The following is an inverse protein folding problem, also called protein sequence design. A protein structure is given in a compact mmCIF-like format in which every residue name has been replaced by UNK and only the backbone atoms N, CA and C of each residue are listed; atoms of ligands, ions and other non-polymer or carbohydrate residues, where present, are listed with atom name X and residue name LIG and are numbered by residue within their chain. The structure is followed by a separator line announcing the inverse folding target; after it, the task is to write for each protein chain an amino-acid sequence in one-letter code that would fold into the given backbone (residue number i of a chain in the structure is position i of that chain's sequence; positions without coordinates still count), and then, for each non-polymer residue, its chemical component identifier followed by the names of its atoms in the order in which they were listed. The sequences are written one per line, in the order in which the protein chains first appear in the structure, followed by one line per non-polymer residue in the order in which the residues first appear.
data_IF_495531506796
#
_entry.id   IF_495531506796
#
_cell.length_a   1.000
_cell.length_b   1.000
_cell.length_c   1.000
_cell.angle_alpha   90.00
_cell.angle_beta   90.00
_cell.angle_gamma   90.00
#
_symmetry.space_group_name_H-M   'P 1'
#
loop_
_entity.id
_entity.type
_entity.pdbx_description
1 polymer ?
#
# COMPACT_ATOMS: atom_id res chain seq x y z
N UNK A 1 15.44 -12.15 22.57
CA UNK A 1 15.66 -10.83 22.01
C UNK A 1 14.27 -11.11 21.00
N UNK A 2 13.40 -11.07 21.07
CA UNK A 2 12.00 -10.78 20.14
C UNK A 2 11.59 -10.04 20.29
N UNK A 3 11.56 -8.76 19.41
CA UNK A 3 11.08 -7.85 18.70
C UNK A 3 11.10 -8.64 17.57
N UNK A 4 10.30 -9.15 16.86
CA UNK A 4 9.61 -9.17 15.40
C UNK A 4 9.28 -8.04 15.50
N UNK A 5 10.35 -7.00 14.43
CA UNK A 5 10.39 -5.74 14.40
C UNK A 5 9.30 -5.90 12.75
N UNK A 6 8.20 -6.33 12.95
CA UNK A 6 7.70 -5.39 11.87
C UNK A 6 8.13 -3.98 11.72
N UNK A 7 8.87 -4.09 10.46
CA UNK A 7 9.75 -2.51 10.47
C UNK A 7 8.76 -1.73 9.94
N UNK A 8 7.86 -1.24 10.56
CA UNK A 8 7.55 -0.37 10.32
C UNK A 8 8.01 1.19 9.85
N UNK A 9 8.04 1.26 8.54
CA UNK A 9 8.77 1.74 7.57
C UNK A 9 8.00 2.96 8.15
N UNK A 10 8.70 4.34 9.28
CA UNK A 10 7.87 5.32 8.96
C UNK A 10 8.96 6.39 8.00
N UNK A 11 8.12 7.15 7.69
CA UNK A 11 8.14 8.27 6.59
C UNK A 11 7.94 9.60 7.22
N UNK A 12 8.41 10.80 7.87
CA UNK A 12 8.42 11.83 8.54
C UNK A 12 8.57 12.96 7.41
N UNK A 13 7.96 14.15 7.17
CA UNK A 13 8.28 15.22 6.62
C UNK A 13 9.14 15.91 7.18
N UNK A 14 9.78 16.98 6.66
CA UNK A 14 10.32 17.88 7.37
C UNK A 14 9.91 18.98 8.51
N UNK A 15 8.39 19.04 8.14
CA UNK A 15 7.19 19.53 8.64
C UNK A 15 6.84 19.00 10.27
N UNK A 16 7.44 17.43 10.40
CA UNK A 16 6.92 16.60 11.73
C UNK A 16 5.90 15.84 11.24
N UNK A 17 5.14 16.51 9.92
CA UNK A 17 3.90 15.23 9.21
C UNK A 17 4.05 13.97 8.97
N UNK A 18 3.59 13.00 8.80
CA UNK A 18 4.03 11.37 8.30
C UNK A 18 3.88 11.97 6.79
N UNK A 19 4.38 11.40 5.47
CA UNK A 19 4.13 11.23 4.51
C UNK A 19 2.82 10.60 3.81
N UNK A 20 2.37 11.13 2.89
CA UNK A 20 0.74 10.77 2.25
C UNK A 20 1.70 10.21 0.56
N UNK A 21 0.99 9.25 0.16
CA UNK A 21 1.10 9.14 -0.88
C UNK A 21 2.30 7.96 -1.43
N UNK A 22 2.82 7.93 -2.31
CA UNK A 22 4.10 6.78 -2.71
C UNK A 22 5.38 7.76 -2.80
N UNK A 23 6.04 6.73 -2.30
CA UNK A 23 7.71 7.77 -2.26
C UNK A 23 8.62 6.05 -2.20
N UNK A 24 9.62 6.10 -2.92
CA UNK A 24 10.41 5.40 -3.45
C UNK A 24 9.89 3.95 -4.02
N UNK A 25 8.70 4.00 -4.32
CA UNK A 25 7.83 2.51 -4.78
C UNK A 25 7.32 2.15 -3.85
N UNK A 26 7.21 2.84 -2.77
CA UNK A 26 5.79 1.82 -1.46
C UNK A 26 4.95 3.17 -1.21
N UNK A 27 3.80 2.90 -0.69
CA UNK A 27 2.83 3.55 -0.16
C UNK A 27 2.81 3.96 1.09
N UNK A 28 2.66 5.13 1.67
CA UNK A 28 2.38 5.44 2.83
C UNK A 28 1.30 6.41 3.04
N UNK A 29 0.82 6.30 4.27
CA UNK A 29 -0.41 6.44 5.15
C UNK A 29 0.00 7.57 6.08
N UNK A 30 -0.49 9.28 6.14
CA UNK A 30 0.36 10.05 7.91
C UNK A 30 1.97 8.82 7.71
N UNK A 31 2.48 8.81 7.52
CA UNK A 31 3.85 8.06 7.34
C UNK A 31 4.18 6.70 7.91
N UNK A 32 3.40 5.86 8.32
CA UNK A 32 3.00 4.68 7.65
C UNK A 32 2.83 3.65 6.40
N UNK A 33 4.08 2.82 6.47
CA UNK A 33 3.96 2.00 5.50
C UNK A 33 2.65 1.22 5.38
N UNK A 34 2.02 1.25 3.77
CA UNK A 34 0.63 0.36 3.79
C UNK A 34 1.02 -1.05 3.15
N UNK A 35 0.84 -1.96 3.74
CA UNK A 35 1.17 -3.10 2.70
C UNK A 35 -0.19 -4.12 2.73
N UNK A 36 -0.64 -4.63 1.55
CA UNK A 36 -1.32 -5.99 1.97
C UNK A 36 -1.21 -6.98 2.96
N UNK A 37 -2.31 -7.70 3.19
CA UNK A 37 -2.39 -8.88 4.38
C UNK A 37 -1.41 -9.68 3.54
N UNK A 38 -0.85 -10.79 4.78
CA UNK A 38 -0.10 -11.83 4.23
C UNK A 38 -0.93 -12.89 3.03
N UNK A 39 -2.75 -13.09 3.63
CA UNK A 39 -3.11 -14.03 2.87
C UNK A 39 -3.60 -13.39 1.23
N UNK A 40 -3.09 -11.70 1.17
CA UNK A 40 -3.38 -11.23 -0.33
C UNK A 40 -2.39 -10.78 -1.05
N UNK A 41 -1.90 -11.12 -1.45
CA UNK A 41 -0.73 -11.06 -2.66
C UNK A 41 -0.63 -9.83 -2.89
N UNK A 42 -2.01 -8.59 -3.69
CA UNK A 42 -1.83 -7.72 -3.60
C UNK A 42 -3.31 -6.87 -2.97
N UNK A 43 -3.67 -6.24 -2.73
CA UNK A 43 -4.86 -5.44 -1.99
C UNK A 43 -4.69 -3.74 -2.74
N UNK A 44 -5.89 -3.53 -3.03
CA UNK A 44 -6.41 -1.93 -3.73
C UNK A 44 -6.38 -1.10 -2.11
N UNK A 45 -5.53 -0.15 -1.65
CA UNK A 45 -5.25 0.58 -1.03
C UNK A 45 -5.61 2.58 -1.63
N UNK A 46 -7.29 3.00 -0.85
CA UNK A 46 -7.33 4.30 -1.61
C UNK A 46 -6.58 5.49 -0.72
N UNK A 47 -5.44 5.98 -0.93
CA UNK A 47 -5.19 7.08 -0.53
C UNK A 47 -5.14 8.06 -1.23
N UNK A 48 -5.22 9.59 -1.06
CA UNK A 48 -5.84 10.82 -1.39
C UNK A 48 -6.80 10.73 -2.59
N UNK A 49 -7.52 9.86 -2.24
CA UNK A 49 -9.19 9.89 -3.87
C UNK A 49 -8.07 8.76 -4.98
N UNK A 50 -7.28 8.18 -4.71
CA UNK A 50 -6.35 7.18 -5.68
C UNK A 50 -6.29 6.35 -5.35
N UNK A 51 -7.31 5.04 -6.24
CA UNK A 51 -6.64 3.55 -5.60
C UNK A 51 -5.12 2.92 -6.18
N UNK A 52 -4.56 3.13 -5.41
CA UNK A 52 -3.18 2.22 -5.54
C UNK A 52 -2.83 0.28 -4.95
N UNK A 53 -2.78 -0.37 -6.00
CA UNK A 53 -2.46 -1.81 -5.64
C UNK A 53 -0.75 -1.76 -4.73
N UNK A 54 -0.81 -2.56 -3.61
CA UNK A 54 0.03 -2.97 -3.38
C UNK A 54 0.26 -4.50 -3.10
N UNK A 55 2.07 -4.41 -2.60
CA UNK A 55 1.77 -5.94 -2.10
C UNK A 55 2.19 -6.17 -0.97
N UNK A 56 2.53 -6.93 -0.60
CA UNK A 56 2.37 -7.54 1.05
C UNK A 56 3.99 -7.00 1.70
N UNK A 57 4.70 -6.72 0.92
CA UNK A 57 5.89 -5.80 0.97
C UNK A 57 5.92 -4.27 0.93
N UNK A 58 4.09 -3.54 0.75
CA UNK A 58 3.98 -2.55 0.36
C UNK A 58 4.75 -2.04 -0.39
N UNK A 59 5.26 -2.55 -1.74
CA UNK A 59 5.40 -2.27 -2.80
C UNK A 59 4.26 -2.08 -3.73
N UNK A 60 4.21 -0.70 -4.08
CA UNK A 60 3.09 -0.38 -5.24
C UNK A 60 3.88 -0.76 -6.72
N UNK A 61 2.43 -1.27 -7.07
CA UNK A 61 2.54 -2.19 -8.57
C UNK A 61 2.15 -0.91 -9.27
N UNK A 62 3.36 -0.04 -10.49
CA UNK A 62 3.46 0.31 -11.23
C UNK A 62 3.70 0.05 -12.49
N UNK A 63 3.16 1.03 -13.43
CA UNK A 63 2.64 0.13 -15.20
C UNK A 63 2.59 -1.37 -14.97
N UNK A 64 1.37 -1.79 -14.18
CA UNK A 64 1.45 -3.51 -14.34
C UNK A 64 -0.41 -3.40 -15.62
N UNK A 65 0.03 -4.09 -16.88
CA UNK A 65 -1.35 -4.23 -17.47
C UNK A 65 -1.88 -5.79 -17.13
N UNK A 66 -1.18 -6.70 -16.36
CA UNK A 66 -2.18 -7.56 -15.74
C UNK A 66 -1.92 -8.22 -14.33
N UNK A 67 -1.87 -7.61 -13.02
CA UNK A 67 -1.63 -7.92 -12.47
C UNK A 67 -3.19 -9.20 -11.57
N UNK A 68 -2.34 -10.68 -11.58
CA UNK A 68 -3.10 -11.49 -11.04
C UNK A 68 -3.14 -11.61 -9.66
N UNK A 69 -3.99 -12.05 -9.07
CA UNK A 69 -4.39 -12.11 -7.92
C UNK A 69 -4.57 -13.92 -7.32
N UNK A 70 -4.22 -14.12 -6.08
CA UNK A 70 -4.50 -15.65 -5.73
C UNK A 70 -5.73 -16.23 -6.36
N UNK A 71 -6.68 -15.66 -6.73
CA UNK A 71 -8.17 -16.34 -7.09
C UNK A 71 -8.20 -16.13 -8.63
N UNK A 72 -7.60 -15.22 -9.35
CA UNK A 72 -7.01 -15.21 -10.84
C UNK A 72 -7.83 -14.07 -11.11
N UNK A 73 -8.74 -13.16 -10.24
CA UNK A 73 -8.78 -11.79 -11.19
C UNK A 73 -7.66 -11.27 -11.34
N UNK A 74 -8.04 -9.76 -12.19
CA UNK A 74 -7.08 -8.96 -12.71
C UNK A 74 -7.13 -7.94 -12.42
N UNK A 75 -5.78 -7.19 -12.46
CA UNK A 75 -5.83 -5.86 -12.55
C UNK A 75 -5.08 -4.86 -13.47
N UNK A 76 -5.33 -3.54 -14.14
CA UNK A 76 -4.02 -3.30 -14.42
C UNK A 76 -4.06 -1.76 -13.71
N UNK A 77 -2.71 -1.50 -13.73
CA UNK A 77 -1.70 0.38 -13.40
C UNK A 77 -1.32 1.18 -14.17
N UNK A 78 -1.56 2.28 -14.09
CA UNK A 78 -1.08 3.54 -14.04
C UNK A 78 0.57 3.30 -14.20
N UNK A 79 1.15 4.31 -14.83
CA UNK A 79 2.90 4.13 -14.27
C UNK A 79 2.87 4.87 -12.89
N UNK A 80 2.15 5.59 -12.18
CA UNK A 80 2.08 6.23 -11.08
C UNK A 80 1.52 5.25 -9.74
N UNK A 81 1.48 3.91 -10.37
CA UNK A 81 0.76 2.95 -9.43
C UNK A 81 -1.08 3.02 -9.43
N UNK A 82 -1.75 3.57 -9.73
CA UNK A 82 -3.48 3.96 -9.45
C UNK A 82 -3.58 2.63 -10.42
N UNK A 83 -4.67 2.18 -9.93
CA UNK A 83 -5.97 1.88 -10.38
C UNK A 83 -6.21 2.38 -12.13
N UNK A 84 -6.44 1.46 -13.19
CA UNK A 84 -6.74 1.43 -14.57
C UNK A 84 -8.94 1.19 -13.88
N UNK A 85 -9.43 2.32 -14.69
CA UNK A 85 -10.89 1.91 -14.60
C UNK A 85 -11.17 0.33 -14.50
N UNK A 86 -10.44 -0.34 -15.37
CA UNK A 86 -11.11 -1.38 -15.67
C UNK A 86 -10.22 -2.46 -14.59
N UNK A 87 -11.08 -3.17 -14.05
CA UNK A 87 -11.13 -4.37 -13.15
C UNK A 87 -12.08 -5.47 -13.25
N UNK A 88 -10.97 -6.53 -13.94
CA UNK A 88 -11.43 -8.26 -14.38
C UNK A 88 -11.74 -8.92 -13.08
N UNK A 89 -12.77 -8.77 -11.93
CA UNK A 89 -13.36 -9.85 -10.84
C UNK A 89 -13.40 -8.58 -9.80
N UNK A 90 -12.75 -8.91 -8.80
CA UNK A 90 -13.04 -8.12 -7.41
C UNK A 90 -11.96 -8.42 -6.50
N UNK A 91 -10.83 -7.53 -6.05
CA UNK A 91 -10.11 -7.17 -5.64
C UNK A 91 -10.06 -6.60 -4.15
N UNK A 92 -9.71 -7.64 -2.70
CA UNK A 92 -9.52 -6.87 -1.56
C UNK A 92 -8.73 -5.77 -1.35
N UNK A 93 -9.92 -5.08 -0.80
CA UNK A 93 -9.41 -3.82 -0.62
C UNK A 93 -8.66 -3.15 0.62
N UNK A 94 -7.71 -2.74 1.18
CA UNK A 94 -6.37 -2.34 2.35
C UNK A 94 -7.16 -0.98 2.93
N UNK A 95 -7.82 -0.31 3.79
CA UNK A 95 -8.15 0.51 4.80
C UNK A 95 -6.51 1.10 4.96
N UNK A 96 -6.44 2.36 4.98
CA UNK A 96 -5.22 2.69 4.98
C UNK A 96 -5.02 3.24 6.41
N UNK A 97 -3.56 2.57 7.10
CA UNK A 97 -3.37 3.31 8.56
C UNK A 97 -2.79 3.89 9.22
N UNK A 98 -2.95 5.02 10.11
CA UNK A 98 -1.92 5.74 10.39
C UNK A 98 -0.89 5.00 11.20
N UNK A 99 0.51 5.62 11.95
CA UNK A 99 0.79 4.79 13.10
C UNK A 99 0.35 5.37 14.17
N UNK A 100 0.13 4.85 14.92
CA UNK A 100 -0.15 4.31 16.86
C UNK A 100 0.29 5.42 17.35
N UNK A 101 -0.11 6.18 18.11
CA UNK A 101 0.66 7.69 18.89
C UNK A 101 0.99 7.00 20.48
N UNK A 102 0.87 5.85 20.85
CA UNK A 102 0.99 5.15 22.22
C UNK A 102 2.54 3.96 21.82
N UNK A 103 3.29 4.01 21.20
CA UNK A 103 4.39 3.60 21.09
C UNK A 103 5.69 3.94 21.37
N UNK A 104 5.39 5.66 21.66
CA UNK A 104 6.63 6.01 22.40
C UNK A 104 6.41 6.35 23.64
N UNK A 105 7.04 5.48 24.79
CA UNK A 105 7.17 5.78 25.97
C UNK A 105 8.96 5.89 26.13
#
# INVERSE_FOLDING_TARGET
TEADGDRITFYAQSNGRGYTGVKDGYLYYNGKLQCADTDCKYMICTVNGKDYVVSTSGVVQKNKSSLKDSDGNKVSTNSDGTLKASIDGSFSTLTPTSPDVDEID
#
